data_IF_185209806222
#
_entry.id   IF_185209806222
#
_cell.length_a   1.000
_cell.length_b   1.000
_cell.length_c   1.000
_cell.angle_alpha   90.00
_cell.angle_beta   90.00
_cell.angle_gamma   90.00
#
_symmetry.space_group_name_H-M   'P 1'
#
loop_
_entity.id
_entity.type
_entity.pdbx_description
1 polymer ?
#
# COMPACT_ATOMS: atom_id res chain seq x y z
N UNK A 1 21.68 -3.24 -5.32
CA UNK A 1 21.86 -2.10 -6.31
C UNK A 1 20.20 -1.96 -6.82
N UNK A 2 19.58 -0.65 -6.51
CA UNK A 2 17.96 -0.72 -7.08
C UNK A 2 17.82 -0.79 -8.54
N UNK A 3 18.65 -0.36 -9.33
CA UNK A 3 18.18 -1.16 -10.69
C UNK A 3 17.74 -2.33 -10.62
N UNK A 4 19.11 -3.46 -10.54
CA UNK A 4 18.42 -5.20 -10.05
C UNK A 4 17.40 -4.98 -9.38
N UNK A 5 16.94 -4.36 -8.73
CA UNK A 5 15.67 -4.62 -7.80
C UNK A 5 14.55 -4.10 -8.66
N UNK A 6 14.37 -3.41 -9.32
CA UNK A 6 13.79 -2.69 -10.64
C UNK A 6 12.91 -3.52 -11.87
N UNK A 7 14.79 -4.49 -11.84
CA UNK A 7 14.28 -5.16 -13.28
C UNK A 7 13.90 -6.79 -12.35
N UNK A 8 14.24 -7.32 -11.59
CA UNK A 8 13.75 -8.77 -10.68
C UNK A 8 12.52 -8.20 -10.28
N UNK A 9 11.57 -7.16 -9.86
CA UNK A 9 10.25 -6.67 -9.66
C UNK A 9 9.59 -7.15 -11.05
N UNK A 10 10.09 -6.53 -12.59
CA UNK A 10 9.69 -6.63 -13.86
C UNK A 10 9.24 -8.43 -14.50
N UNK A 11 10.74 -9.02 -13.87
CA UNK A 11 11.00 -10.22 -14.57
C UNK A 11 9.85 -10.84 -13.18
N UNK A 12 9.74 -10.73 -12.07
CA UNK A 12 8.48 -11.05 -11.10
C UNK A 12 7.12 -11.16 -11.95
N UNK A 13 6.28 -10.03 -12.31
CA UNK A 13 5.53 -9.43 -13.06
C UNK A 13 5.41 -10.19 -14.53
N UNK A 14 5.76 -10.60 -14.64
CA UNK A 14 6.30 -11.24 -16.40
C UNK A 14 6.41 -12.87 -16.44
N UNK A 15 6.99 -13.27 -15.01
CA UNK A 15 6.92 -14.39 -14.33
C UNK A 15 5.78 -15.04 -14.14
N UNK A 16 5.14 -14.30 -13.41
CA UNK A 16 3.49 -14.60 -12.44
C UNK A 16 2.33 -14.33 -13.47
N UNK A 17 2.78 -13.59 -15.08
CA UNK A 17 1.76 -14.10 -16.47
C UNK A 17 1.89 -15.06 -16.84
N UNK A 18 3.14 -15.70 -16.90
CA UNK A 18 3.55 -16.60 -17.47
C UNK A 18 3.38 -18.53 -17.12
N UNK A 19 3.34 -18.25 -15.51
CA UNK A 19 3.18 -19.65 -14.57
C UNK A 19 2.33 -18.96 -13.01
N UNK A 20 1.95 -18.78 -13.28
CA UNK A 20 0.71 -18.51 -11.96
C UNK A 20 0.83 -19.33 -10.79
N UNK A 21 1.10 -20.54 -11.40
CA UNK A 21 1.38 -22.03 -10.47
C UNK A 21 2.76 -21.81 -9.38
N UNK A 22 3.37 -21.36 -9.86
CA UNK A 22 5.10 -20.86 -9.21
C UNK A 22 5.04 -20.33 -8.48
N UNK A 23 4.31 -18.81 -8.82
CA UNK A 23 4.10 -17.61 -8.40
C UNK A 23 3.31 -17.66 -6.62
N UNK A 24 1.82 -18.39 -7.35
CA UNK A 24 1.19 -19.11 -6.06
C UNK A 24 1.73 -19.50 -4.69
N UNK A 25 2.80 -20.71 -5.02
CA UNK A 25 3.45 -21.48 -3.86
C UNK A 25 4.65 -20.72 -3.52
N UNK A 26 5.14 -19.79 -3.95
CA UNK A 26 6.74 -19.43 -3.56
C UNK A 26 6.98 -17.81 -3.32
N UNK A 27 5.89 -17.52 -4.23
CA UNK A 27 5.95 -15.62 -4.00
C UNK A 27 6.20 -15.04 -2.22
N UNK A 28 5.27 -16.12 -1.44
CA UNK A 28 5.18 -15.51 0.12
C UNK A 28 6.16 -15.79 0.88
N UNK A 29 7.19 -16.91 0.47
CA UNK A 29 8.14 -17.71 1.01
C UNK A 29 9.59 -17.00 0.64
N UNK A 30 9.83 -16.55 -0.94
CA UNK A 30 10.88 -16.31 -1.44
C UNK A 30 11.08 -15.12 -1.87
N UNK A 31 9.84 -14.17 -2.26
CA UNK A 31 9.66 -13.12 -3.06
C UNK A 31 9.55 -12.40 -1.89
N UNK A 32 8.58 -12.55 -1.27
CA UNK A 32 7.74 -10.99 -0.75
C UNK A 32 9.11 -10.47 1.04
N UNK A 33 9.72 -11.69 1.42
CA UNK A 33 10.17 -10.78 2.37
C UNK A 33 11.00 -9.75 1.98
N UNK A 34 12.09 -10.14 0.98
CA UNK A 34 12.57 -9.08 0.82
C UNK A 34 12.33 -8.01 0.01
N UNK A 35 11.08 -7.78 -1.08
CA UNK A 35 10.60 -7.03 -1.43
C UNK A 35 9.70 -6.02 -0.22
N UNK A 36 9.02 -6.62 1.05
CA UNK A 36 8.59 -5.60 2.07
C UNK A 36 9.61 -5.20 2.58
N UNK A 37 10.83 -5.43 2.92
CA UNK A 37 11.84 -5.17 4.10
C UNK A 37 11.79 -4.14 2.91
N UNK A 38 12.54 -3.67 1.63
CA UNK A 38 12.78 -2.62 0.81
C UNK A 38 11.70 -2.17 1.17
N UNK A 39 10.48 -2.11 0.81
CA UNK A 39 9.15 -0.90 0.43
C UNK A 39 9.11 -0.68 1.95
N UNK A 40 9.17 -1.31 3.03
CA UNK A 40 8.82 -0.97 4.34
C UNK A 40 9.61 -0.02 4.71
N UNK A 41 11.35 -0.14 4.37
CA UNK A 41 12.49 0.91 4.77
C UNK A 41 12.50 2.10 4.32
N UNK A 42 12.37 1.75 2.90
CA UNK A 42 12.63 2.86 2.47
C UNK A 42 11.80 4.17 2.20
N UNK A 43 11.81 5.80 2.62
CA UNK A 43 11.39 6.67 2.16
C UNK A 43 10.45 6.33 0.56
N UNK A 44 9.31 6.90 0.62
CA UNK A 44 8.44 7.00 -0.36
C UNK A 44 8.91 8.03 -1.41
N UNK A 45 9.18 8.17 -2.26
CA UNK A 45 9.76 9.24 -3.20
C UNK A 45 8.56 10.48 -3.02
N UNK A 46 8.96 11.63 -3.09
CA UNK A 46 7.73 13.07 -2.93
C UNK A 46 8.16 13.26 -4.29
N UNK A 47 6.68 13.88 -4.59
CA UNK A 47 6.11 14.58 -5.66
C UNK A 47 7.65 15.15 -6.32
N UNK A 48 8.24 16.30 -5.68
CA UNK A 48 9.36 17.20 -5.85
C UNK A 48 10.51 16.28 -6.56
N UNK A 49 10.89 15.18 -5.82
CA UNK A 49 11.87 14.44 -6.07
C UNK A 49 11.82 13.68 -7.24
N UNK A 50 10.44 13.64 -7.83
CA UNK A 50 10.31 12.29 -8.50
C UNK A 50 10.54 13.26 -10.37
N UNK A 51 10.88 14.37 -10.11
CA UNK A 51 10.91 15.03 -11.52
C UNK A 51 12.31 14.54 -11.92
N UNK A 52 13.18 14.38 -11.24
CA UNK A 52 14.86 13.79 -12.40
C UNK A 52 14.61 11.91 -12.60
N UNK A 53 13.63 11.52 -12.22
CA UNK A 53 13.35 10.27 -12.76
C UNK A 53 14.39 9.35 -11.98
N UNK A 54 14.60 9.44 -10.74
CA UNK A 54 15.80 8.72 -9.71
C UNK A 54 15.39 7.22 -10.31
N UNK A 55 16.73 6.57 -9.73
CA UNK A 55 16.33 4.84 -9.62
C UNK A 55 15.64 4.33 -8.27
N UNK A 56 15.48 5.23 -7.63
CA UNK A 56 14.77 4.83 -6.59
C UNK A 56 13.12 4.92 -6.62
N UNK A 57 12.77 6.26 -7.26
CA UNK A 57 11.39 6.11 -7.74
C UNK A 57 11.01 4.90 -9.28
N UNK A 58 11.97 4.75 -9.66
CA UNK A 58 12.04 3.56 -10.96
C UNK A 58 11.84 2.03 -10.08
N UNK A 59 12.78 1.79 -9.01
CA UNK A 59 12.57 1.11 -8.44
C UNK A 59 11.26 0.83 -7.13
N UNK A 60 10.54 1.64 -6.77
CA UNK A 60 9.33 1.73 -6.13
C UNK A 60 8.07 1.61 -7.06
N UNK A 61 8.09 2.26 -8.29
CA UNK A 61 7.11 2.04 -9.48
C UNK A 61 7.08 0.21 -9.47
N UNK A 62 8.22 -0.19 -10.01
CA UNK A 62 8.17 -1.66 -10.77
C UNK A 62 7.73 -2.81 -9.15
N UNK A 63 8.20 -1.96 -8.62
CA UNK A 63 7.93 -2.97 -7.16
C UNK A 63 6.07 -2.80 -6.54
N UNK A 64 5.63 -1.56 -6.60
CA UNK A 64 3.69 -1.36 -6.60
C UNK A 64 3.58 -2.03 -8.14
N UNK A 65 4.49 -1.75 -8.93
CA UNK A 65 3.23 -2.20 -10.45
C UNK A 65 3.34 -3.78 -10.12
N UNK A 66 4.67 -4.71 -9.80
CA UNK A 66 4.41 -6.15 -9.97
C UNK A 66 3.16 -6.33 -8.66
N UNK A 67 3.05 -5.78 -7.15
CA UNK A 67 2.15 -5.78 -6.46
C UNK A 67 0.83 -5.92 -6.72
N UNK A 68 0.66 -4.85 -7.62
CA UNK A 68 -0.80 -4.44 -8.05
C UNK A 68 -1.34 -5.35 -9.07
N UNK A 69 -0.48 -6.23 -9.67
CA UNK A 69 -0.82 -7.23 -10.57
C UNK A 69 -0.94 -8.34 -10.39
N UNK A 70 -0.07 -9.16 -9.07
CA UNK A 70 -0.04 -9.60 -7.81
C UNK A 70 -1.41 -9.62 -6.99
N UNK A 71 -1.70 -8.70 -6.64
CA UNK A 71 -3.02 -8.58 -5.96
C UNK A 71 -4.04 -8.54 -6.38
N UNK A 72 -4.43 -9.40 -7.75
CA UNK A 72 -5.26 -10.01 -8.89
C UNK A 72 -5.47 -11.18 -8.28
N UNK A 73 -4.75 -11.80 -7.38
CA UNK A 73 -5.23 -13.38 -7.01
C UNK A 73 -5.21 -13.38 -5.82
N UNK A 74 -6.21 -13.78 -5.43
CA UNK A 74 -6.87 -13.86 -3.91
C UNK A 74 -5.73 -14.42 -2.73
N UNK A 75 -5.31 -15.64 -3.32
CA UNK A 75 -4.43 -16.88 -2.42
C UNK A 75 -3.26 -16.30 -1.98
N UNK A 76 -2.91 -15.19 -2.77
CA UNK A 76 -1.28 -14.98 -2.82
C UNK A 76 -1.41 -13.48 -1.99
N UNK A 77 -2.41 -12.46 -2.02
CA UNK A 77 -3.04 -11.23 -1.08
C UNK A 77 -3.12 -11.84 -0.09
N UNK A 78 -4.16 -12.99 0.01
CA UNK A 78 -4.22 -13.67 1.49
C UNK A 78 -2.95 -13.45 2.87
N UNK A 79 -2.31 -14.06 2.04
CA UNK A 79 -1.06 -14.95 2.80
C UNK A 79 0.04 -13.27 3.40
N UNK A 80 -0.24 -12.13 2.67
CA UNK A 80 0.51 -10.72 3.26
C UNK A 80 -0.65 -9.86 3.41
N UNK A 81 -1.34 -9.64 3.54
CA UNK A 81 -2.34 -8.64 2.94
C UNK A 81 -2.42 -7.78 3.76
N UNK A 82 -2.15 -8.08 5.21
CA UNK A 82 -1.89 -7.08 6.13
C UNK A 82 -0.76 -6.22 5.66
N UNK A 83 0.61 -6.18 5.41
CA UNK A 83 2.15 -5.55 4.89
C UNK A 83 1.36 -5.13 3.32
N UNK A 84 0.82 -6.02 2.69
CA UNK A 84 0.07 -4.83 0.94
C UNK A 84 -0.57 -3.59 1.98
N UNK A 85 -1.67 -3.89 2.60
CA UNK A 85 -2.19 -2.67 3.17
C UNK A 85 -1.27 -1.64 3.86
N UNK A 86 -0.72 -2.34 4.29
CA UNK A 86 0.59 -1.17 4.82
C UNK A 86 1.68 -0.16 3.82
N UNK A 87 1.74 -1.43 2.80
CA UNK A 87 2.44 -0.21 1.74
C UNK A 87 1.62 0.54 1.12
N UNK A 88 0.59 -0.05 0.86
CA UNK A 88 -0.69 0.68 -0.21
C UNK A 88 -1.14 2.33 0.82
N UNK A 89 -1.37 2.10 1.77
CA UNK A 89 -1.47 3.54 2.71
C UNK A 89 -0.09 4.61 2.76
N UNK A 90 1.06 3.55 2.64
CA UNK A 90 2.17 4.42 2.61
C UNK A 90 2.07 5.50 1.18
N UNK A 91 2.37 4.43 0.13
CA UNK A 91 2.41 5.17 -0.77
C UNK A 91 1.13 6.07 -1.35
N UNK A 92 0.15 5.89 -0.46
CA UNK A 92 -0.89 6.95 -1.26
C UNK A 92 -1.11 8.03 -0.22
N UNK A 93 0.02 8.30 0.64
CA UNK A 93 -0.23 9.24 1.70
C UNK A 93 0.27 10.78 0.25
N UNK A 94 -0.11 12.00 1.15
CA UNK A 94 -0.10 13.43 0.24
C UNK A 94 1.54 13.52 0.41
N UNK A 95 1.83 14.13 -0.65
CA UNK A 95 3.13 14.71 -1.48
C UNK A 95 4.11 13.60 -1.57
N UNK A 96 3.43 12.08 -1.73
CA UNK A 96 4.30 11.20 -2.44
C UNK A 96 4.02 11.36 -3.86
N UNK A 97 5.31 10.90 -5.13
CA UNK A 97 5.17 10.90 -6.15
C UNK A 97 3.53 10.45 -6.86
N UNK A 98 3.14 11.06 -7.59
CA UNK A 98 1.57 10.79 -7.89
C UNK A 98 1.53 9.67 -8.74
N UNK A 99 2.30 9.01 -9.47
CA UNK A 99 2.53 7.77 -10.30
C UNK A 99 2.87 6.88 -9.38
N UNK A 100 3.41 6.73 -7.97
CA UNK A 100 3.39 5.85 -6.76
C UNK A 100 1.91 6.04 -6.38
N UNK A 101 1.29 6.58 -6.03
CA UNK A 101 0.29 6.95 -5.62
C UNK A 101 -0.89 5.90 -6.27
N UNK A 102 -0.94 6.49 -7.50
CA UNK A 102 -1.84 5.76 -8.52
C UNK A 102 -1.27 4.11 -8.39
N UNK A 103 -0.89 3.52 -8.52
CA UNK A 103 -0.47 2.26 -8.28
C UNK A 103 -0.60 1.76 -7.30
N UNK A 104 -0.61 2.78 -5.62
CA UNK A 104 -0.42 2.29 -4.50
C UNK A 104 -2.36 2.28 -4.41
N UNK A 105 -2.99 3.05 -5.29
CA UNK A 105 -4.42 3.14 -5.19
C UNK A 105 -4.72 2.01 -6.03
N UNK A 106 -4.46 0.99 -6.95
CA UNK A 106 -4.65 0.02 -7.56
C UNK A 106 -4.41 -0.78 -6.91
N UNK A 107 -3.50 -0.80 -6.33
CA UNK A 107 -3.12 -1.97 -4.95
C UNK A 107 -4.09 -2.33 -3.87
N UNK A 108 -4.56 -0.71 -3.38
CA UNK A 108 -5.75 -0.85 -2.41
C UNK A 108 -6.79 -1.57 -2.39
N UNK A 109 -7.29 -1.06 -4.33
CA UNK A 109 -8.74 -1.38 -4.89
C UNK A 109 -8.74 -3.10 -4.40
N UNK A 110 -7.35 -3.39 -5.55
CA UNK A 110 -7.62 -4.83 -5.40
C UNK A 110 -7.55 -5.77 -4.02
N UNK A 111 -6.75 -4.99 -3.29
CA UNK A 111 -7.05 -5.59 -1.84
C UNK A 111 -8.48 -5.72 -1.27
N UNK A 112 -8.99 -4.37 -1.51
CA UNK A 112 -10.64 -4.07 -1.13
C UNK A 112 -11.46 -5.13 -1.73
N UNK A 113 -11.31 -6.09 -3.00
CA UNK A 113 -11.46 -6.88 -3.64
C UNK A 113 -11.65 -7.93 -2.99
N UNK A 114 -10.34 -8.51 -2.31
CA UNK A 114 -10.07 -9.50 -1.66
C UNK A 114 -10.20 -9.79 -0.54
N UNK A 115 -9.97 -8.89 0.23
CA UNK A 115 -10.16 -8.66 1.86
C UNK A 115 -10.75 -7.66 2.13
N UNK A 116 -11.97 -6.92 2.03
CA UNK A 116 -12.77 -5.80 2.37
C UNK A 116 -12.62 -5.30 3.79
N UNK A 117 -12.66 -6.15 4.48
CA UNK A 117 -12.67 -5.79 6.24
C UNK A 117 -11.58 -5.56 6.38
N UNK A 118 -10.29 -5.56 6.15
CA UNK A 118 -9.07 -5.37 6.30
C UNK A 118 -8.68 -4.12 6.04
N UNK A 119 -8.98 -3.60 4.84
CA UNK A 119 -8.76 -2.03 4.07
C UNK A 119 -9.89 -1.56 4.83
N UNK A 120 -10.85 -1.99 5.39
CA UNK A 120 -11.56 -0.83 6.05
C UNK A 120 -11.17 -0.50 7.69
N UNK A 121 -10.62 -1.79 8.16
CA UNK A 121 -9.75 -1.66 9.14
C UNK A 121 -8.55 -0.68 9.36
N UNK A 122 -7.83 -0.31 8.46
CA UNK A 122 -6.80 0.81 8.11
C UNK A 122 -7.08 1.92 7.59
N UNK A 123 -8.48 2.10 6.97
CA UNK A 123 -9.07 3.40 6.21
C UNK A 123 -9.45 3.97 7.47
N UNK A 124 -10.18 3.53 8.40
CA UNK A 124 -10.76 4.07 9.46
C UNK A 124 -9.82 5.28 9.76
N UNK A 125 -10.36 6.91 10.17
CA UNK A 125 -9.82 8.10 10.40
C UNK A 125 -10.12 7.80 11.80
N UNK A 126 -8.49 7.59 12.41
CA UNK A 126 -8.55 7.19 13.74
C UNK A 126 -9.37 8.42 14.45
N UNK A 127 -10.34 7.88 15.04
CA UNK A 127 -11.04 8.90 15.90
C UNK A 127 -10.60 9.29 17.54
N UNK A 128 -9.15 9.73 17.47
CA UNK A 128 -8.29 10.49 18.02
C UNK A 128 -8.60 11.92 17.66
N UNK A 129 -9.74 12.13 17.09
CA UNK A 129 -10.29 13.38 17.00
C UNK A 129 -11.76 13.41 17.32
N UNK A 130 -12.19 12.98 17.97
CA UNK A 130 -13.70 12.95 18.52
C UNK A 130 -13.53 14.99 19.03
N UNK A 131 -14.87 15.66 18.12
CA UNK A 131 -14.44 16.79 19.19
C UNK A 131 -15.28 16.79 20.90
N UNK A 132 -14.04 17.72 21.24
CA UNK A 132 -14.78 17.73 22.90
C UNK A 132 -16.35 18.31 22.88
N UNK A 133 -16.91 17.03 23.61
CA UNK A 133 -18.41 17.42 23.33
C UNK A 133 -18.86 18.61 24.15
N UNK A 134 -19.92 19.70 23.62
CA UNK A 134 -19.65 21.48 24.41
C UNK A 134 -20.19 21.05 25.23
N UNK A 135 -19.19 21.58 26.72
CA UNK A 135 -19.58 21.58 27.99
C UNK A 135 -21.06 21.61 28.16
N UNK A 136 -21.92 21.02 28.70
CA UNK A 136 -23.15 20.66 29.53
C UNK A 136 -24.00 22.37 29.23
N UNK A 137 -24.55 23.32 28.80
CA UNK A 137 -25.24 24.24 28.62
C UNK A 137 -25.93 24.13 29.95
N UNK A 138 -26.00 24.60 31.03
CA UNK A 138 -27.02 24.68 32.20
C UNK A 138 -28.54 24.73 32.13
N UNK A 139 -29.28 24.34 32.13
CA UNK A 139 -30.79 25.00 32.63
C UNK A 139 -30.64 25.67 32.87
N UNK A 140 -31.60 27.02 32.74
CA UNK A 140 -31.71 28.47 33.19
C UNK A 140 -32.72 28.04 34.37
N UNK A 141 -32.95 28.72 35.56
CA UNK A 141 -33.53 28.60 36.52
C UNK A 141 -35.18 28.86 36.17
N UNK A 142 -35.61 28.14 36.99
CA UNK A 142 -37.14 28.15 36.88
C UNK A 142 -37.72 29.30 37.52
N UNK A 143 -38.11 29.89 36.57
CA UNK A 143 -38.50 31.47 37.63
C UNK A 143 -40.22 31.01 38.37
N UNK A 144 -40.17 31.63 39.76
CA UNK A 144 -41.52 30.92 40.13
C UNK A 144 -42.10 31.92 40.22
#
# INVERSE_FOLDING_TARGET
>A
PLAVQADACVVLKHAARLSGDFIRQRFAADCWPGLWAHLREQPAVREEEAKAWSPRLKAQLAALDALAFLAGDDELVRAVAEELVVVGLKFAKEGVAVRLGDRAWQLLRALAAAEPDLVWLYARPSAAGAPEAPAGRAPPPLAG
#
